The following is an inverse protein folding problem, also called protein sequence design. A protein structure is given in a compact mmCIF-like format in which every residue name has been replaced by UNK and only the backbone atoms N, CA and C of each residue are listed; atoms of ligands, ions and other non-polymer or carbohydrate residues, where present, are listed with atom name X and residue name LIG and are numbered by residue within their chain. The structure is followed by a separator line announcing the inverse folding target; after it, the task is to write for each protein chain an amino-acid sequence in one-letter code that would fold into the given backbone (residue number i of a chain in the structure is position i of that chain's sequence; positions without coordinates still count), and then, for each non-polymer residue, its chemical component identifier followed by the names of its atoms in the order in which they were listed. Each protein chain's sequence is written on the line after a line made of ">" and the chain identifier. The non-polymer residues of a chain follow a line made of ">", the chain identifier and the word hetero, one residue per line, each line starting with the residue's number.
data_IF_741866946585
#
_entry.id   IF_741866946585
#
_cell.length_a   1.000
_cell.length_b   1.000
_cell.length_c   1.000
_cell.angle_alpha   90.00
_cell.angle_beta   90.00
_cell.angle_gamma   90.00
#
_symmetry.space_group_name_H-M   'P 1'
#
loop_
_entity.id
_entity.type
_entity.pdbx_description
1 polymer ?
#
# COMPACT_ATOMS: atom_id res chain seq x y z
N UNK A 1 58.50 -0.33 -34.33
CA UNK A 1 58.81 -1.28 -33.50
C UNK A 1 57.63 -0.80 -31.75
N UNK A 2 56.58 -0.83 -31.84
CA UNK A 2 56.05 0.10 -31.19
C UNK A 2 54.65 -1.59 -29.80
N UNK A 3 54.84 -1.45 -28.99
CA UNK A 3 54.18 -1.98 -28.19
C UNK A 3 52.90 -2.43 -28.03
N UNK A 4 52.49 -3.48 -28.37
CA UNK A 4 50.50 -3.87 -28.83
C UNK A 4 50.11 -4.43 -27.66
N UNK A 5 51.16 -4.11 -25.94
CA UNK A 5 50.48 -4.39 -24.98
C UNK A 5 49.68 -3.78 -24.12
N UNK A 6 49.37 -2.62 -24.16
CA UNK A 6 48.67 -1.68 -24.15
C UNK A 6 46.92 -1.67 -23.96
N UNK A 7 46.40 -2.44 -24.85
CA UNK A 7 44.96 -2.47 -25.26
C UNK A 7 44.38 -3.48 -24.59
N UNK A 8 44.91 -4.63 -23.66
CA UNK A 8 43.90 -5.74 -23.38
C UNK A 8 43.72 -5.52 -21.99
N UNK A 9 44.81 -4.26 -21.12
CA UNK A 9 44.25 -3.89 -19.68
C UNK A 9 42.94 -3.60 -19.88
N UNK A 10 42.13 -2.55 -20.65
CA UNK A 10 41.11 -1.82 -20.37
C UNK A 10 39.83 -2.52 -20.86
N UNK A 11 39.92 -3.91 -21.16
CA UNK A 11 38.62 -4.92 -21.33
C UNK A 11 38.94 -5.83 -20.07
N UNK A 12 39.23 -5.89 -19.16
CA UNK A 12 39.26 -6.36 -17.95
C UNK A 12 38.75 -5.87 -16.51
N UNK A 13 38.54 -4.72 -16.70
CA UNK A 13 37.55 -4.01 -15.27
C UNK A 13 36.47 -3.92 -15.76
N UNK A 14 36.01 -4.13 -16.92
CA UNK A 14 34.19 -3.67 -17.13
C UNK A 14 33.80 -5.26 -16.79
N UNK A 15 34.28 -6.22 -16.64
CA UNK A 15 33.52 -7.26 -15.94
C UNK A 15 33.15 -7.58 -14.76
N UNK A 16 33.99 -6.96 -14.02
CA UNK A 16 33.95 -7.08 -12.58
C UNK A 16 32.86 -6.30 -11.98
N UNK A 17 32.33 -4.87 -12.66
CA UNK A 17 31.59 -4.37 -12.00
C UNK A 17 30.12 -4.80 -12.22
N UNK A 18 29.89 -5.23 -13.37
CA UNK A 18 28.52 -5.85 -13.25
C UNK A 18 27.89 -6.96 -12.28
N UNK A 19 28.85 -7.57 -11.84
CA UNK A 19 28.52 -8.80 -11.03
C UNK A 19 27.75 -8.16 -8.99
N UNK A 20 28.27 -6.95 -9.24
CA UNK A 20 27.75 -5.79 -7.66
C UNK A 20 26.61 -5.84 -7.53
N UNK A 21 25.59 -5.59 -9.20
CA UNK A 21 24.29 -4.85 -8.84
C UNK A 21 23.06 -5.74 -9.01
N UNK A 22 23.47 -7.31 -8.82
CA UNK A 22 22.73 -8.31 -8.19
C UNK A 22 22.25 -8.86 -6.65
N UNK A 23 23.41 -8.15 -5.86
CA UNK A 23 23.31 -8.53 -4.33
C UNK A 23 22.99 -6.87 -3.79
N UNK A 24 21.80 -6.19 -3.77
CA UNK A 24 21.34 -5.30 -3.17
C UNK A 24 19.58 -5.06 -3.17
N UNK A 25 19.19 -6.18 -3.68
CA UNK A 25 17.60 -6.60 -3.26
C UNK A 25 17.64 -7.83 -2.37
N UNK A 26 18.72 -7.34 -1.09
CA UNK A 26 18.47 -8.36 0.11
C UNK A 26 18.03 -7.34 1.04
N UNK A 27 16.61 -7.37 1.57
CA UNK A 27 15.82 -7.13 2.63
C UNK A 27 15.17 -5.96 3.08
N UNK A 28 14.25 -5.68 1.83
CA UNK A 28 13.40 -4.38 2.31
C UNK A 28 12.06 -5.48 2.27
N UNK A 29 11.45 -6.10 3.60
CA UNK A 29 10.06 -7.04 3.52
C UNK A 29 9.05 -5.52 3.18
N UNK A 30 8.84 -5.63 2.53
CA UNK A 30 7.60 -5.00 1.61
C UNK A 30 6.31 -5.34 2.51
N UNK A 31 5.94 -4.58 3.31
CA UNK A 31 5.10 -5.02 3.66
C UNK A 31 3.55 -4.81 2.47
N UNK A 32 3.06 -5.64 2.42
CA UNK A 32 1.91 -5.82 1.09
C UNK A 32 0.96 -4.23 1.70
N UNK A 33 0.78 -3.40 0.69
CA UNK A 33 -0.04 -2.16 0.75
C UNK A 33 -1.23 -2.81 1.05
N UNK A 34 -1.91 -3.93 1.67
CA UNK A 34 -2.94 -4.02 2.03
C UNK A 34 -3.59 -4.45 3.41
N UNK A 35 -4.55 -4.26 3.53
CA UNK A 35 -5.05 -4.65 4.99
C UNK A 35 -4.93 -5.65 5.38
N UNK A 36 -4.37 -6.14 6.76
CA UNK A 36 -4.74 -7.78 7.07
C UNK A 36 -6.25 -8.09 7.66
N UNK A 37 -7.20 -7.43 6.77
CA UNK A 37 -8.34 -7.84 6.62
C UNK A 37 -9.11 -6.78 6.64
N UNK A 38 -10.81 -7.37 6.57
CA UNK A 38 -11.77 -6.11 6.66
C UNK A 38 -12.51 -5.99 8.14
N UNK A 39 -12.98 -5.41 8.54
CA UNK A 39 -14.20 -5.00 9.69
C UNK A 39 -15.77 -4.59 8.90
N UNK A 40 -16.67 -5.46 9.07
CA UNK A 40 -17.84 -4.93 8.33
C UNK A 40 -18.69 -4.34 9.51
N UNK A 41 -19.00 -3.06 8.98
CA UNK A 41 -19.76 -2.64 10.31
C UNK A 41 -21.31 -1.77 9.25
N UNK A 42 -21.88 -2.33 10.59
CA UNK A 42 -23.50 -1.97 10.20
C UNK A 42 -24.14 -0.60 9.89
N UNK A 43 -24.33 0.21 9.20
CA UNK A 43 -25.06 1.61 9.67
C UNK A 43 -26.48 1.47 9.48
N UNK A 44 -26.83 1.57 10.62
CA UNK A 44 -28.27 1.06 11.32
C UNK A 44 -29.32 2.85 11.17
N UNK A 45 -29.41 3.31 9.88
CA UNK A 45 -30.51 4.36 10.03
C UNK A 45 -31.92 3.96 9.05
N UNK A 46 -32.75 4.44 9.56
CA UNK A 46 -34.45 4.59 9.05
C UNK A 46 -34.23 5.84 7.73
N UNK A 47 -33.84 4.50 6.31
CA UNK A 47 -33.88 5.40 5.54
C UNK A 47 -35.29 5.18 5.02
N UNK A 48 -36.12 4.95 5.50
CA UNK A 48 -37.61 5.26 4.83
C UNK A 48 -38.56 5.76 5.93
N UNK A 49 -39.41 6.18 5.75
CA UNK A 49 -40.34 7.14 6.75
C UNK A 49 -40.36 8.31 6.74
N UNK A 50 -40.54 8.67 7.91
CA UNK A 50 -39.94 10.79 7.67
C UNK A 50 -38.97 10.92 8.04
N UNK A 51 -37.88 9.82 9.05
CA UNK A 51 -37.20 10.23 9.48
C UNK A 51 -35.83 10.36 8.12
N UNK A 52 -36.39 9.49 7.18
CA UNK A 52 -35.52 9.14 5.54
C UNK A 52 -34.59 10.29 5.64
N UNK A 53 -35.59 11.71 5.57
CA UNK A 53 -34.89 13.15 4.80
C UNK A 53 -34.08 13.69 5.97
N UNK A 54 -33.54 13.33 6.60
CA UNK A 54 -32.84 13.42 8.09
C UNK A 54 -31.61 12.62 8.09
N UNK A 55 -32.25 11.51 8.37
CA UNK A 55 -30.97 10.24 8.09
C UNK A 55 -30.18 10.18 7.37
N UNK A 56 -30.57 10.66 5.67
CA UNK A 56 -29.86 9.79 4.24
C UNK A 56 -28.65 10.86 4.59
N UNK A 57 -28.54 12.23 4.88
CA UNK A 57 -27.25 12.91 4.91
C UNK A 57 -26.75 12.30 6.27
N UNK A 58 -26.65 12.01 7.56
CA UNK A 58 -26.18 10.97 8.34
C UNK A 58 -25.27 9.94 8.03
N UNK A 59 -26.19 8.84 7.16
CA UNK A 59 -25.29 7.92 6.17
C UNK A 59 -24.31 8.25 5.09
N UNK A 60 -24.60 9.33 4.81
CA UNK A 60 -23.67 9.54 4.00
C UNK A 60 -22.54 10.25 4.14
N UNK A 61 -22.65 10.91 5.36
CA UNK A 61 -21.41 11.86 6.03
C UNK A 61 -20.84 10.59 6.89
N UNK A 62 -21.53 9.31 7.43
CA UNK A 62 -21.16 8.20 7.66
C UNK A 62 -20.16 7.49 6.79
N UNK A 63 -20.72 6.91 5.65
CA UNK A 63 -19.72 6.42 4.64
C UNK A 63 -18.89 7.46 4.04
N UNK A 64 -18.74 8.61 4.16
CA UNK A 64 -17.88 9.68 4.30
C UNK A 64 -16.26 9.63 5.36
N UNK A 65 -16.63 9.56 6.31
CA UNK A 65 -15.65 9.33 7.51
C UNK A 65 -15.41 7.76 7.29
N UNK A 66 -15.90 7.08 7.24
CA UNK A 66 -15.61 5.33 6.58
C UNK A 66 -14.00 5.45 5.32
N UNK A 67 -14.39 6.60 4.60
CA UNK A 67 -13.32 6.71 3.58
C UNK A 67 -12.40 7.38 3.84
N UNK A 68 -12.67 8.44 4.57
CA UNK A 68 -11.41 8.86 5.04
C UNK A 68 -10.45 8.20 6.35
N UNK A 69 -11.30 7.06 6.89
CA UNK A 69 -10.34 6.62 7.85
C UNK A 69 -9.74 5.07 7.09
N UNK A 70 -10.13 5.02 6.43
CA UNK A 70 -9.70 3.88 4.97
C UNK A 70 -8.63 4.14 3.92
N UNK A 71 -8.57 5.92 3.57
CA UNK A 71 -7.33 6.15 2.75
C UNK A 71 -6.38 6.68 3.72
N UNK A 72 -6.63 7.06 5.28
CA UNK A 72 -5.46 7.11 6.06
C UNK A 72 -4.70 5.82 6.66
N UNK A 73 -5.34 4.70 6.09
CA UNK A 73 -5.04 3.40 6.43
C UNK A 73 -5.37 2.75 7.78
N UNK A 74 -6.90 2.82 7.74
CA UNK A 74 -7.58 1.88 8.43
C UNK A 74 -7.50 1.50 9.77
N UNK A 75 -8.29 0.73 10.49
CA UNK A 75 -8.18 0.73 12.00
C UNK A 75 -7.26 -0.21 12.21
N UNK A 76 -6.39 0.35 13.12
CA UNK A 76 -4.81 -0.13 13.43
C UNK A 76 -5.17 -1.06 15.01
N UNK A 77 -5.22 -2.61 15.22
CA UNK A 77 -5.56 -3.00 16.31
C UNK A 77 -4.48 -4.21 16.32
N UNK A 78 -3.86 -3.96 17.81
CA UNK A 78 -2.51 -4.78 17.44
C UNK A 78 -1.44 -4.80 16.63
N UNK A 79 -1.01 -3.89 16.14
CA UNK A 79 -0.27 -3.95 15.14
C UNK A 79 -0.20 -3.98 13.71
N UNK A 80 -1.68 -4.78 13.49
CA UNK A 80 -2.42 -5.21 12.03
C UNK A 80 -3.30 -4.03 11.81
N UNK A 81 -3.81 -3.56 10.34
CA UNK A 81 -4.46 -3.09 9.95
C UNK A 81 -5.39 -3.57 9.25
N UNK A 82 -7.05 -2.83 9.33
CA UNK A 82 -8.45 -3.50 9.19
C UNK A 82 -8.98 -2.58 8.14
N UNK A 83 -9.37 -2.82 6.91
CA UNK A 83 -10.37 -1.88 6.24
C UNK A 83 -11.41 -1.66 6.58
N UNK A 84 -12.35 -0.68 6.81
CA UNK A 84 -13.45 -0.79 7.29
C UNK A 84 -14.58 -1.20 6.02
N UNK A 85 -15.74 -2.05 6.15
CA UNK A 85 -16.37 -2.09 4.74
C UNK A 85 -17.50 -1.65 5.48
N UNK A 86 -18.40 -0.86 4.91
CA UNK A 86 -20.15 -0.48 5.73
C UNK A 86 -20.47 -2.10 4.98
N UNK A 87 -21.90 -2.13 6.10
CA UNK A 87 -22.58 -2.86 5.30
C UNK A 87 -24.08 -2.30 5.58
N UNK A 88 -24.89 -2.37 4.75
CA UNK A 88 -26.28 -2.44 4.60
C UNK A 88 -27.24 -2.83 5.19
#
# INVERSE_FOLDING_TARGET
>A
MIPRFSRCVAAGAVAAATSLSLVACGGGGGSTAGFDGEIKVGILHSLSGTMAISETTLKEVEEMAIKEINDAGGVKVEGKSYKITPIA
#
